data_IF_562170379428
#
_entry.id   IF_562170379428
#
_cell.length_a   1.000
_cell.length_b   1.000
_cell.length_c   1.000
_cell.angle_alpha   90.00
_cell.angle_beta   90.00
_cell.angle_gamma   90.00
#
_symmetry.space_group_name_H-M   'P 1'
#
loop_
_entity.id
_entity.type
_entity.pdbx_description
1 polymer ?
#
# COMPACT_ATOMS: atom_id res chain seq x y z
N UNK A 1 28.94 15.76 -26.60
CA UNK A 1 28.66 17.12 -26.42
C UNK A 1 29.01 18.08 -27.82
N UNK A 2 28.28 18.64 -28.38
CA UNK A 2 28.58 19.37 -30.06
C UNK A 2 28.33 21.29 -29.12
N UNK A 3 29.13 22.27 -29.86
CA UNK A 3 29.73 23.14 -29.64
C UNK A 3 29.60 24.35 -30.39
N UNK A 4 28.66 25.02 -30.61
CA UNK A 4 28.72 26.22 -31.77
C UNK A 4 29.39 27.42 -31.01
N UNK A 5 30.45 28.02 -32.13
CA UNK A 5 31.00 29.17 -31.23
C UNK A 5 31.09 30.13 -31.28
N UNK A 6 29.61 30.59 -32.65
CA UNK A 6 29.67 31.87 -33.05
C UNK A 6 28.37 32.20 -32.53
N UNK A 7 27.25 31.19 -31.88
CA UNK A 7 26.15 31.50 -31.31
C UNK A 7 26.11 33.02 -30.41
N UNK A 8 24.97 33.37 -30.50
CA UNK A 8 24.46 34.49 -29.84
C UNK A 8 23.45 34.69 -29.02
N UNK A 9 23.72 33.74 -28.20
CA UNK A 9 22.52 33.37 -26.70
C UNK A 9 22.58 34.89 -26.02
N UNK A 10 21.16 35.10 -25.98
CA UNK A 10 20.67 36.11 -24.65
C UNK A 10 21.53 37.42 -25.65
N UNK A 11 21.25 37.92 -26.88
CA UNK A 11 22.32 38.79 -27.14
C UNK A 11 23.26 39.09 -27.45
N UNK A 12 24.12 38.31 -26.69
CA UNK A 12 25.60 38.31 -26.69
C UNK A 12 26.40 37.85 -27.29
N UNK A 13 26.66 38.90 -28.64
CA UNK A 13 28.13 38.21 -29.86
C UNK A 13 28.94 37.62 -29.46
N UNK A 14 29.04 36.48 -30.02
CA UNK A 14 30.18 35.02 -29.90
C UNK A 14 30.44 34.48 -28.54
N UNK A 15 29.18 34.86 -27.50
CA UNK A 15 29.57 33.91 -26.37
C UNK A 15 29.38 32.38 -26.53
N UNK A 16 29.02 31.82 -27.90
CA UNK A 16 28.95 30.45 -27.99
C UNK A 16 27.71 29.80 -27.76
N UNK A 17 27.46 28.57 -27.89
CA UNK A 17 25.89 27.75 -26.93
C UNK A 17 27.06 25.82 -26.82
N UNK A 18 26.77 25.17 -25.75
CA UNK A 18 27.34 24.19 -25.84
C UNK A 18 25.59 23.43 -25.69
N UNK A 19 26.27 22.04 -26.26
CA UNK A 19 24.61 21.08 -26.29
C UNK A 19 25.55 20.17 -25.55
N UNK A 20 24.61 19.21 -24.78
CA UNK A 20 24.70 17.99 -24.22
C UNK A 20 23.52 16.99 -24.49
N UNK A 21 23.95 16.28 -25.38
CA UNK A 21 23.03 15.62 -26.10
C UNK A 21 22.99 13.86 -25.60
N UNK A 22 21.81 12.95 -25.53
CA UNK A 22 21.89 12.15 -24.74
C UNK A 22 21.46 10.90 -25.80
N UNK A 23 22.08 10.27 -25.91
CA UNK A 23 21.41 9.06 -26.98
C UNK A 23 19.69 8.77 -27.19
N UNK A 24 19.48 8.70 -28.52
CA UNK A 24 17.96 8.31 -28.90
C UNK A 24 18.29 6.75 -29.93
N UNK A 25 16.88 6.46 -29.66
CA UNK A 25 16.67 4.77 -30.04
C UNK A 25 16.30 5.05 -31.79
N UNK A 26 16.09 6.15 -32.51
CA UNK A 26 16.07 6.11 -33.43
C UNK A 26 17.37 6.81 -34.35
N UNK A 27 17.45 7.06 -36.08
CA UNK A 27 18.28 7.33 -36.35
C UNK A 27 18.29 8.47 -37.37
N UNK A 28 17.62 9.06 -36.99
CA UNK A 28 17.09 10.67 -37.31
C UNK A 28 18.19 11.74 -37.00
N UNK A 29 18.21 12.54 -38.14
CA UNK A 29 19.49 13.69 -37.61
C UNK A 29 18.79 14.62 -35.98
N UNK A 30 19.72 15.06 -35.85
CA UNK A 30 19.24 15.79 -34.44
C UNK A 30 19.10 17.35 -34.77
N UNK A 31 18.28 18.20 -35.28
CA UNK A 31 18.47 18.97 -35.85
C UNK A 31 18.53 20.03 -34.29
N UNK A 32 19.74 20.99 -34.20
CA UNK A 32 20.28 21.88 -32.99
C UNK A 32 19.65 23.25 -33.14
N UNK A 33 18.63 23.48 -34.14
CA UNK A 33 17.96 24.62 -34.61
C UNK A 33 16.77 24.56 -33.75
N UNK A 34 16.13 23.49 -33.16
CA UNK A 34 14.96 23.20 -32.95
C UNK A 34 15.48 23.64 -31.20
N UNK A 35 16.28 23.63 -30.73
CA UNK A 35 17.00 23.87 -29.41
C UNK A 35 17.09 24.90 -29.09
N UNK A 36 16.85 26.15 -30.01
CA UNK A 36 16.79 27.88 -29.75
C UNK A 36 16.12 28.77 -29.34
N UNK A 37 15.19 27.93 -29.25
CA UNK A 37 13.76 29.11 -28.64
C UNK A 37 12.96 28.58 -27.74
N UNK A 38 12.61 27.29 -27.56
CA UNK A 38 11.90 26.95 -27.35
C UNK A 38 11.75 25.21 -26.72
N UNK A 39 13.15 25.21 -26.66
CA UNK A 39 13.05 23.43 -26.31
C UNK A 39 12.86 22.89 -24.99
N UNK A 40 12.11 22.31 -24.83
CA UNK A 40 11.78 21.15 -23.74
C UNK A 40 13.31 20.62 -22.95
N UNK A 41 14.08 21.14 -23.35
CA UNK A 41 15.52 20.21 -23.11
C UNK A 41 16.83 21.53 -22.56
N UNK A 42 16.15 22.85 -22.54
CA UNK A 42 16.85 23.82 -22.26
C UNK A 42 17.48 23.49 -20.63
N UNK A 43 18.48 24.02 -19.73
CA UNK A 43 18.25 24.04 -18.61
C UNK A 43 17.70 25.53 -18.66
N UNK A 44 16.70 25.82 -17.71
CA UNK A 44 16.02 26.96 -17.08
C UNK A 44 16.84 27.63 -15.84
N UNK A 45 17.25 26.79 -15.51
CA UNK A 45 17.97 27.66 -13.74
C UNK A 45 19.43 26.42 -13.90
N UNK A 46 20.40 27.42 -13.86
CA UNK A 46 21.84 26.63 -14.01
C UNK A 46 23.12 27.79 -12.50
N UNK A 47 22.92 26.52 -11.58
CA UNK A 47 23.49 26.99 -10.39
C UNK A 47 25.28 27.12 -10.54
N UNK A 48 25.83 27.34 -9.52
CA UNK A 48 27.43 27.61 -10.32
C UNK A 48 28.32 26.41 -9.09
N UNK A 49 28.88 26.68 -8.10
CA UNK A 49 29.97 26.21 -7.45
C UNK A 49 30.01 26.41 -5.77
N UNK A 50 28.75 26.69 -5.26
CA UNK A 50 28.52 28.00 -4.02
C UNK A 50 27.13 27.66 -4.08
N UNK A 51 26.30 27.81 -2.39
CA UNK A 51 24.99 27.20 -2.38
C UNK A 51 24.61 28.34 -3.27
N UNK A 52 23.55 27.93 -3.96
CA UNK A 52 22.21 28.68 -4.57
C UNK A 52 20.63 28.78 -3.97
N UNK A 53 20.35 29.52 -4.47
CA UNK A 53 18.96 29.62 -4.27
C UNK A 53 17.77 29.54 -5.73
N UNK A 54 17.49 28.42 -6.35
CA UNK A 54 17.06 28.41 -7.15
C UNK A 54 14.94 28.04 -7.09
N UNK A 55 14.66 29.18 -7.84
CA UNK A 55 13.09 29.35 -7.48
C UNK A 55 12.34 28.86 -8.77
N UNK A 56 11.59 28.26 -9.33
CA UNK A 56 11.27 27.98 -10.29
C UNK A 56 9.59 28.44 -10.16
N UNK A 57 8.96 28.04 -11.51
CA UNK A 57 7.53 28.79 -11.56
C UNK A 57 6.39 27.31 -11.64
N UNK A 58 5.65 28.11 -12.18
CA UNK A 58 4.10 26.75 -12.52
C UNK A 58 4.24 26.11 -13.80
N UNK A 59 5.43 26.44 -14.26
CA UNK A 59 5.33 25.87 -15.70
C UNK A 59 6.63 24.44 -15.61
N UNK A 60 6.90 23.74 -16.48
CA UNK A 60 7.95 22.67 -16.94
C UNK A 60 9.03 23.15 -16.46
N UNK A 61 9.89 23.28 -15.60
CA UNK A 61 11.68 24.07 -16.18
C UNK A 61 12.49 22.30 -15.73
N UNK A 62 13.93 22.76 -16.10
CA UNK A 62 14.71 22.07 -15.64
C UNK A 62 15.87 22.98 -14.93
N UNK A 63 16.42 22.58 -13.75
CA UNK A 63 17.38 22.69 -13.06
C UNK A 63 18.61 21.68 -13.18
N UNK A 64 19.50 22.82 -12.86
CA UNK A 64 21.18 22.05 -12.92
C UNK A 64 21.91 22.84 -11.61
N UNK A 65 21.86 22.40 -10.23
CA UNK A 65 22.50 23.41 -9.52
C UNK A 65 23.77 23.50 -9.04
N UNK A 66 24.28 22.46 -9.11
CA UNK A 66 26.12 22.46 -9.53
C UNK A 66 26.74 21.85 -8.60
N UNK A 67 27.48 22.64 -8.13
CA UNK A 67 28.14 22.11 -5.93
C UNK A 67 27.40 23.05 -5.20
N UNK A 68 27.91 22.77 -3.97
CA UNK A 68 27.36 23.44 -2.65
C UNK A 68 26.26 22.97 -2.24
N UNK A 69 25.53 23.32 -0.87
CA UNK A 69 24.18 23.31 -0.27
C UNK A 69 23.42 24.13 -1.08
N UNK A 70 22.51 23.59 -1.75
CA UNK A 70 21.94 24.17 -2.69
C UNK A 70 20.19 24.31 -2.19
N UNK A 71 19.58 24.95 -2.47
CA UNK A 71 17.89 25.01 -2.57
C UNK A 71 16.93 25.28 -3.79
N UNK A 72 15.89 24.18 -4.04
CA UNK A 72 15.71 24.09 -5.53
C UNK A 72 14.56 24.62 -5.09
N UNK A 73 13.29 25.24 -5.28
CA UNK A 73 11.65 25.30 -5.59
C UNK A 73 11.01 25.13 -6.77
N UNK A 74 10.43 24.30 -6.56
CA UNK A 74 9.71 24.03 -8.26
C UNK A 74 8.42 24.94 -8.33
N UNK A 75 7.71 24.82 -7.52
CA UNK A 75 6.33 25.83 -7.50
C UNK A 75 5.33 25.14 -8.73
N UNK A 76 5.42 24.37 -9.41
CA UNK A 76 4.72 23.31 -10.11
C UNK A 76 5.03 22.55 -11.69
N UNK A 77 4.24 21.90 -12.44
CA UNK A 77 5.07 21.54 -13.22
C UNK A 77 5.95 20.00 -12.77
N UNK A 78 6.09 19.87 -14.94
CA UNK A 78 6.59 18.58 -14.64
C UNK A 78 8.05 18.79 -14.81
N UNK A 79 8.74 19.35 -13.45
CA UNK A 79 10.55 19.78 -13.50
C UNK A 79 11.07 18.38 -13.12
N UNK A 80 12.29 18.72 -13.86
CA UNK A 80 13.60 18.28 -13.58
C UNK A 80 14.74 18.82 -12.95
N UNK A 81 14.45 18.29 -11.34
CA UNK A 81 15.60 18.59 -10.35
C UNK A 81 16.90 17.87 -10.69
N UNK A 82 18.05 18.48 -10.36
CA UNK A 82 19.32 18.05 -10.38
C UNK A 82 20.32 18.79 -9.67
N UNK A 83 20.28 18.83 -8.39
CA UNK A 83 20.93 19.17 -7.61
C UNK A 83 22.28 19.16 -7.08
N UNK A 84 22.99 18.02 -7.76
CA UNK A 84 24.51 18.02 -7.63
C UNK A 84 25.27 17.86 -6.50
N UNK A 85 25.98 18.30 -6.15
CA UNK A 85 27.09 18.20 -5.38
C UNK A 85 27.15 18.77 -4.32
N UNK A 86 26.38 18.39 -2.85
CA UNK A 86 26.45 19.06 -1.62
C UNK A 86 25.51 18.29 -0.47
N UNK A 87 24.86 19.16 0.06
CA UNK A 87 23.46 18.88 1.09
C UNK A 87 22.52 20.21 0.52
N UNK A 88 21.67 19.16 -0.38
CA UNK A 88 20.89 19.84 -1.37
C UNK A 88 19.39 19.78 -0.62
N UNK A 89 18.60 21.03 -0.58
CA UNK A 89 17.01 20.94 -0.46
C UNK A 89 16.27 21.05 -1.73
N UNK A 90 15.60 20.34 -2.05
CA UNK A 90 14.48 20.31 -3.48
C UNK A 90 13.09 20.45 -2.55
N UNK A 91 12.33 21.59 -2.67
CA UNK A 91 11.04 21.82 -2.39
C UNK A 91 9.56 21.49 -3.55
N UNK A 92 9.21 20.64 -3.43
CA UNK A 92 8.21 20.05 -4.33
C UNK A 92 6.80 20.40 -3.41
N UNK A 93 5.35 20.58 -4.68
CA UNK A 93 4.42 21.01 -4.02
C UNK A 93 3.48 19.94 -4.72
N UNK A 94 2.20 19.79 -4.61
CA UNK A 94 0.71 19.45 -4.96
C UNK A 94 1.51 18.80 -6.66
N UNK A 95 1.37 19.76 -7.59
CA UNK A 95 1.31 20.09 -8.73
C UNK A 95 2.82 18.76 -8.90
N UNK A 96 3.83 19.55 -8.76
CA UNK A 96 5.29 18.20 -8.83
C UNK A 96 4.65 17.15 -8.22
N UNK A 97 4.47 16.77 -7.14
CA UNK A 97 3.94 15.04 -7.20
C UNK A 97 3.16 14.64 -7.97
N UNK A 98 1.84 15.10 -8.72
CA UNK A 98 1.20 14.50 -9.84
C UNK A 98 2.00 14.48 -10.72
N UNK A 99 2.90 15.34 -11.24
CA UNK A 99 3.73 15.26 -12.29
C UNK A 99 4.79 14.12 -12.04
N UNK A 100 5.28 13.52 -10.95
CA UNK A 100 6.40 12.81 -11.06
C UNK A 100 5.35 11.43 -10.70
N UNK A 101 4.16 11.20 -10.82
CA UNK A 101 3.10 9.93 -10.38
C UNK A 101 2.96 9.69 -11.97
N UNK A 102 3.06 10.61 -12.87
CA UNK A 102 2.49 10.70 -14.10
C UNK A 102 2.99 9.38 -14.89
N UNK A 103 2.71 8.49 -15.72
CA UNK A 103 3.13 7.72 -16.46
C UNK A 103 2.65 7.61 -17.89
N UNK A 104 3.69 7.22 -18.92
CA UNK A 104 3.77 7.48 -20.31
C UNK A 104 4.62 8.28 -20.60
N UNK A 105 4.57 8.36 -22.15
CA UNK A 105 5.21 8.94 -23.30
C UNK A 105 5.68 10.36 -22.62
N UNK A 106 6.87 11.50 -22.59
CA UNK A 106 6.92 12.93 -22.63
C UNK A 106 6.75 13.16 -21.05
N UNK A 107 6.27 12.43 -20.52
CA UNK A 107 6.86 13.08 -18.49
C UNK A 107 8.34 12.92 -18.47
N UNK A 108 8.56 13.89 -18.04
CA UNK A 108 10.02 13.79 -17.62
C UNK A 108 10.24 14.56 -15.94
N UNK A 109 9.24 14.30 -15.23
CA UNK A 109 9.26 14.88 -13.73
C UNK A 109 10.49 14.17 -13.15
N UNK A 110 11.55 14.61 -12.20
CA UNK A 110 12.57 13.71 -12.01
C UNK A 110 12.93 14.77 -10.75
N UNK A 111 13.53 14.12 -9.47
CA UNK A 111 14.18 14.40 -8.48
C UNK A 111 15.83 13.81 -8.74
N UNK A 112 16.69 14.41 -8.82
CA UNK A 112 18.02 13.77 -8.65
C UNK A 112 18.59 14.86 -7.16
N UNK A 113 18.80 14.28 -6.41
CA UNK A 113 19.84 15.21 -5.62
C UNK A 113 21.46 15.09 -5.60
N UNK A 114 22.27 14.06 -6.26
CA UNK A 114 23.27 13.46 -6.49
C UNK A 114 24.45 13.24 -5.18
N UNK A 115 25.27 13.94 -5.33
CA UNK A 115 26.31 13.50 -4.73
C UNK A 115 26.22 14.28 -2.88
N UNK A 116 25.63 13.46 -2.12
CA UNK A 116 25.73 14.42 -0.65
C UNK A 116 24.96 13.86 0.24
N UNK A 117 24.13 14.54 1.20
CA UNK A 117 22.84 14.16 1.61
C UNK A 117 21.77 15.18 1.48
N UNK A 118 21.11 14.68 0.66
CA UNK A 118 20.22 15.25 0.21
C UNK A 118 18.42 15.45 0.92
N UNK A 119 18.00 16.63 0.38
CA UNK A 119 16.61 16.47 0.82
C UNK A 119 15.25 16.70 -0.07
N UNK A 120 14.77 16.01 0.04
CA UNK A 120 13.26 16.22 -0.42
C UNK A 120 12.27 16.17 0.24
N UNK A 121 11.70 17.98 -0.06
CA UNK A 121 10.69 18.49 0.57
C UNK A 121 9.09 19.15 0.57
N UNK A 122 7.97 18.59 1.17
CA UNK A 122 7.03 18.77 0.82
C UNK A 122 6.63 20.25 1.06
N UNK A 123 5.94 20.82 0.23
CA UNK A 123 5.79 22.29 -0.01
C UNK A 123 4.04 22.50 0.04
N UNK A 124 2.91 22.66 0.95
CA UNK A 124 1.71 22.34 0.76
C UNK A 124 0.88 21.84 1.88
N UNK A 125 -0.20 21.79 1.73
CA UNK A 125 -1.29 21.00 3.15
C UNK A 125 -1.94 20.09 2.89
N UNK A 126 -1.66 18.90 3.38
CA UNK A 126 -2.13 17.45 3.25
C UNK A 126 -2.11 16.35 2.30
N UNK A 127 -0.55 17.02 2.01
CA UNK A 127 -0.25 15.86 0.63
C UNK A 127 -0.14 14.81 0.88
N UNK A 128 0.05 14.00 -0.28
CA UNK A 128 0.58 12.81 -0.29
C UNK A 128 1.82 12.38 -1.31
N UNK A 129 2.83 12.12 -0.44
CA UNK A 129 3.52 11.71 -1.42
C UNK A 129 3.90 9.88 -1.38
N UNK A 130 3.24 8.86 -2.68
CA UNK A 130 3.59 8.06 -2.39
C UNK A 130 3.85 7.77 -3.35
N UNK A 131 5.40 7.14 -2.83
CA UNK A 131 6.76 6.31 -3.75
C UNK A 131 5.95 5.34 -4.49
N UNK A 132 5.11 4.45 -4.01
CA UNK A 132 4.83 3.29 -4.55
C UNK A 132 4.19 3.57 -5.98
N UNK A 133 3.39 4.69 -6.41
CA UNK A 133 3.08 5.19 -7.76
C UNK A 133 3.90 5.61 -8.34
N UNK A 134 5.27 6.21 -7.98
CA UNK A 134 6.56 7.17 -8.65
C UNK A 134 7.43 5.86 -8.81
N UNK A 135 7.77 6.00 -10.70
CA UNK A 135 8.78 5.11 -10.69
C UNK A 135 9.93 5.15 -10.07
N UNK A 136 10.85 4.39 -9.56
CA UNK A 136 12.22 4.18 -8.78
C UNK A 136 13.31 4.85 -9.65
N UNK A 137 13.20 5.36 -10.50
CA UNK A 137 14.26 6.01 -11.65
C UNK A 137 13.82 7.62 -11.37
N UNK A 138 12.51 7.86 -10.98
CA UNK A 138 12.15 9.52 -11.13
C UNK A 138 12.59 9.82 -9.77
N UNK A 139 13.06 9.52 -8.68
CA UNK A 139 13.63 10.13 -7.37
C UNK A 139 14.58 9.25 -7.21
N UNK A 140 15.78 9.95 -6.79
CA UNK A 140 17.28 9.30 -7.05
C UNK A 140 17.51 10.09 -5.91
N UNK A 141 18.90 10.02 -5.78
CA UNK A 141 19.93 10.07 -4.75
C UNK A 141 19.20 11.58 -3.30
N UNK A 142 17.90 10.40 -2.96
CA UNK A 142 17.71 11.24 -1.57
C UNK A 142 17.38 10.84 -0.25
N UNK A 143 18.59 11.23 0.79
CA UNK A 143 18.69 10.17 2.41
C UNK A 143 17.48 10.67 2.98
N UNK A 144 17.10 12.30 3.00
CA UNK A 144 15.86 13.21 3.63
C UNK A 144 14.88 12.79 2.88
N UNK A 145 13.47 12.96 3.32
CA UNK A 145 12.19 13.05 3.34
C UNK A 145 11.36 14.25 4.25
N UNK A 146 11.39 15.51 4.23
CA UNK A 146 11.00 16.03 4.89
C UNK A 146 9.38 16.44 4.74
N UNK A 147 8.63 15.78 5.35
CA UNK A 147 7.15 16.15 5.07
C UNK A 147 6.60 16.86 6.02
N UNK A 148 7.56 17.66 6.63
CA UNK A 148 6.51 19.08 7.87
C UNK A 148 6.14 20.08 6.94
N UNK A 149 5.34 19.97 5.83
CA UNK A 149 5.03 20.79 5.16
C UNK A 149 3.42 21.38 6.12
N UNK A 150 2.66 21.96 5.67
CA UNK A 150 1.28 22.93 6.43
C UNK A 150 0.53 21.41 6.80
N UNK A 151 -0.57 21.22 7.18
CA UNK A 151 -1.56 20.26 7.34
C UNK A 151 -0.94 18.96 7.84
N UNK A 152 -2.41 17.92 7.49
CA UNK A 152 -0.86 16.70 7.84
C UNK A 152 -0.80 15.60 6.15
N UNK A 153 0.71 15.76 6.25
CA UNK A 153 0.80 14.72 5.15
C UNK A 153 0.97 13.22 5.27
N UNK A 154 1.46 13.01 4.61
CA UNK A 154 1.59 11.33 4.19
C UNK A 154 2.49 10.91 3.13
N UNK A 155 3.55 9.85 3.60
CA UNK A 155 4.56 9.73 2.97
C UNK A 155 4.00 7.87 2.73
N UNK A 156 4.02 7.13 1.48
CA UNK A 156 3.69 6.10 1.40
C UNK A 156 4.92 5.66 0.38
N UNK A 157 5.47 4.28 1.27
CA UNK A 157 6.71 3.59 0.21
C UNK A 157 6.58 2.15 1.03
N UNK A 158 7.57 1.65 -0.43
CA UNK A 158 7.81 -0.33 0.36
C UNK A 158 9.63 0.18 0.19
N UNK A 159 9.98 -1.60 0.83
CA UNK A 159 11.56 -1.99 0.86
C UNK A 159 11.97 -1.48 -0.83
N UNK A 160 11.45 -1.29 -1.47
CA UNK A 160 11.73 -1.15 -3.14
C UNK A 160 12.42 0.22 -3.13
N UNK A 161 11.23 1.19 -3.19
CA UNK A 161 11.38 2.45 -2.63
C UNK A 161 12.31 3.02 -2.19
N UNK A 162 12.79 2.72 -1.02
CA UNK A 162 14.02 2.88 0.34
C UNK A 162 15.27 2.04 -0.08
N UNK A 163 14.81 1.39 -0.96
CA UNK A 163 16.25 1.19 -1.69
C UNK A 163 16.51 1.85 -3.13
N UNK A 164 16.03 2.18 -3.72
CA UNK A 164 15.92 3.17 -4.80
C UNK A 164 15.84 4.47 -4.60
N UNK A 165 15.61 4.91 -3.33
CA UNK A 165 15.77 6.31 -2.97
C UNK A 165 17.13 7.06 -3.02
N UNK A 166 18.33 6.16 -2.62
CA UNK A 166 19.62 6.94 -3.11
C UNK A 166 20.79 5.67 -3.35
N UNK A 167 21.45 5.60 -4.01
CA UNK A 167 22.37 4.94 -4.51
C UNK A 167 23.73 4.98 -3.35
N UNK A 168 24.32 5.99 -2.36
CA UNK A 168 24.90 5.91 -1.80
C UNK A 168 24.37 5.31 -0.68
N UNK A 169 23.53 5.02 0.03
CA UNK A 169 23.27 4.54 1.60
C UNK A 169 21.77 4.34 1.22
N UNK A 170 21.29 2.60 2.13
CA UNK A 170 20.13 1.87 2.29
C UNK A 170 19.50 3.04 3.58
N UNK A 171 19.77 4.04 3.98
CA UNK A 171 19.26 4.47 4.98
C UNK A 171 18.49 6.16 4.48
N UNK A 172 16.61 5.65 4.67
CA UNK A 172 15.78 6.57 4.37
C UNK A 172 15.72 7.70 5.75
N UNK A 173 15.50 8.75 5.81
CA UNK A 173 14.94 9.64 7.03
C UNK A 173 13.76 10.13 7.30
N UNK A 174 12.82 10.27 7.34
CA UNK A 174 11.67 11.07 7.36
C UNK A 174 11.94 11.94 8.41
N UNK A 175 11.56 13.18 8.37
CA UNK A 175 10.77 14.19 8.77
C UNK A 175 9.60 14.48 8.69
N UNK A 176 8.88 14.51 10.25
CA UNK A 176 7.76 15.04 9.96
C UNK A 176 7.26 15.59 11.35
N UNK A 177 6.10 16.77 11.37
CA UNK A 177 5.29 17.22 12.63
C UNK A 177 4.35 16.44 13.20
N UNK A 178 3.60 16.80 13.66
CA UNK A 178 2.07 15.78 14.63
C UNK A 178 1.28 16.28 13.67
N UNK A 179 1.05 15.26 13.54
CA UNK A 179 -0.46 14.70 12.36
C UNK A 179 0.52 14.37 11.29
N UNK A 180 1.37 14.28 10.56
CA UNK A 180 2.22 13.51 9.67
C UNK A 180 1.71 12.10 9.77
N UNK A 181 1.99 11.73 8.76
CA UNK A 181 2.26 9.81 8.63
C UNK A 181 3.05 9.27 7.67
N UNK A 182 3.73 8.30 8.06
CA UNK A 182 4.67 7.35 6.99
C UNK A 182 3.72 6.05 7.01
N UNK A 183 3.18 5.52 5.99
CA UNK A 183 2.57 4.44 5.34
C UNK A 183 3.80 3.71 4.89
N UNK A 184 3.66 2.32 5.62
CA UNK A 184 5.06 1.04 4.78
C UNK A 184 4.78 0.03 5.28
N UNK A 185 5.11 -1.17 4.48
CA UNK A 185 4.66 -2.70 5.00
C UNK A 185 6.05 -3.19 5.14
N UNK A 186 5.94 -4.08 6.34
CA UNK A 186 6.85 -4.80 6.84
C UNK A 186 8.03 -4.15 7.28
N UNK A 187 8.22 -3.12 7.85
CA UNK A 187 9.43 -2.40 8.50
C UNK A 187 9.03 -2.53 10.06
N UNK A 188 9.55 -3.48 10.65
CA UNK A 188 9.60 -3.25 12.35
C UNK A 188 10.76 -2.54 12.73
N UNK A 189 9.89 -1.95 13.76
CA UNK A 189 10.83 -1.18 14.93
C UNK A 189 11.91 -2.08 15.39
N UNK A 190 13.48 -1.26 15.44
CA UNK A 190 14.17 -2.26 15.93
C UNK A 190 15.34 -1.23 17.05
N UNK A 191 15.24 -0.22 16.61
CA UNK A 191 16.13 0.85 17.88
C UNK A 191 15.14 2.20 17.92
N UNK A 192 16.07 2.93 18.51
CA UNK A 192 15.78 4.75 18.91
C UNK A 192 16.92 5.19 18.77
N UNK A 193 17.26 6.10 17.64
CA UNK A 193 18.81 6.90 16.99
C UNK A 193 18.56 8.27 17.31
N UNK A 194 19.28 8.79 17.55
CA UNK A 194 19.36 10.68 18.03
C UNK A 194 20.68 10.93 16.95
N UNK A 195 20.30 12.14 16.04
CA UNK A 195 21.09 12.69 15.33
C UNK A 195 20.70 13.85 14.97
N UNK A 196 21.90 14.60 15.29
CA UNK A 196 21.78 16.20 15.02
C UNK A 196 20.13 17.06 15.96
N UNK A 197 20.12 16.16 17.18
CA UNK A 197 19.26 16.74 17.37
C UNK A 197 17.99 16.16 17.39
N UNK A 198 17.39 15.79 15.98
CA UNK A 198 16.04 14.95 16.11
C UNK A 198 16.40 13.37 16.90
N UNK A 199 15.30 12.86 17.40
CA UNK A 199 14.96 11.53 17.68
C UNK A 199 14.77 10.80 16.65
N UNK A 200 14.74 9.82 16.41
CA UNK A 200 14.51 8.59 15.10
C UNK A 200 14.30 7.94 16.11
N UNK A 201 12.77 6.93 15.54
CA UNK A 201 12.40 5.43 15.69
C UNK A 201 13.05 4.83 14.37
N UNK A 202 13.86 3.77 14.77
CA UNK A 202 15.01 2.64 13.24
C UNK A 202 13.68 1.79 13.14
N UNK A 203 13.66 1.64 11.60
CA UNK A 203 12.76 0.40 11.67
C UNK A 203 13.69 -0.35 10.04
N UNK A 204 13.47 -1.46 10.60
CA UNK A 204 14.56 -2.73 9.60
C UNK A 204 12.84 -3.23 8.95
N UNK A 205 13.55 -4.29 7.40
CA UNK A 205 12.33 -4.88 6.88
C UNK A 205 13.39 -6.17 6.67
N UNK A 206 12.84 -7.05 6.79
CA UNK A 206 13.28 -8.53 7.05
C UNK A 206 13.76 -8.81 5.72
N UNK A 207 13.17 -8.76 4.65
CA UNK A 207 13.66 -9.12 3.08
C UNK A 207 14.92 -8.11 2.03
N UNK A 208 14.95 -7.06 3.24
CA UNK A 208 16.83 -6.20 3.10
C UNK A 208 17.67 -7.19 3.49
N UNK A 209 18.40 -7.56 2.03
CA UNK A 209 19.25 -7.97 1.94
C UNK A 209 20.73 -8.13 3.14
N UNK A 210 20.77 -9.30 4.15
CA UNK A 210 21.56 -8.83 5.84
C UNK A 210 23.01 -8.29 5.59
N UNK A 211 23.33 -7.75 4.37
CA UNK A 211 24.46 -7.08 3.90
C UNK A 211 23.97 -5.41 3.49
N UNK A 212 22.59 -5.29 2.79
CA UNK A 212 22.35 -4.11 2.69
C UNK A 212 22.11 -2.73 3.93
N UNK A 213 21.68 -3.67 5.17
CA UNK A 213 21.57 -2.27 6.10
C UNK A 213 20.22 -1.45 5.86
N UNK A 214 19.25 -1.64 4.88
CA UNK A 214 18.40 -1.27 4.80
C UNK A 214 17.31 -0.89 6.18
N UNK A 215 17.25 0.79 5.95
CA UNK A 215 16.70 1.16 7.47
C UNK A 215 16.04 2.44 7.29
N UNK A 216 14.70 2.39 7.42
CA UNK A 216 14.12 3.62 7.75
C UNK A 216 13.79 4.63 9.11
N UNK A 217 14.40 5.85 9.12
CA UNK A 217 14.49 6.43 10.49
C UNK A 217 13.45 7.16 10.43
N UNK A 218 12.47 7.45 11.02
CA UNK A 218 10.93 8.24 11.45
C UNK A 218 11.25 8.83 12.55
N UNK A 219 11.69 10.30 12.43
CA UNK A 219 11.38 10.84 13.45
C UNK A 219 10.37 11.08 14.47
N UNK A 220 10.30 11.08 15.64
CA UNK A 220 9.17 10.73 16.71
C UNK A 220 8.00 11.73 17.32
N UNK A 221 6.88 11.70 16.85
CA UNK A 221 5.83 12.17 16.32
C UNK A 221 5.34 12.32 15.27
N UNK A 222 5.71 11.80 14.40
CA UNK A 222 5.07 10.97 13.40
C UNK A 222 4.50 10.29 13.09
N UNK A 223 3.16 10.05 12.98
CA UNK A 223 2.15 8.68 12.85
C UNK A 223 3.29 7.50 12.38
N UNK A 224 2.96 6.33 12.54
CA UNK A 224 3.42 5.09 11.64
C UNK A 224 2.37 4.14 11.27
N UNK A 225 2.10 3.53 10.19
CA UNK A 225 1.09 2.66 10.01
C UNK A 225 1.74 1.39 8.42
N UNK A 226 1.52 0.77 9.50
CA UNK A 226 2.56 -0.37 8.69
C UNK A 226 1.04 -1.06 8.37
N UNK A 227 1.08 -1.37 6.93
CA UNK A 227 -0.36 -1.60 5.83
C UNK A 227 0.75 -3.24 5.93
N UNK A 228 0.80 -3.67 6.70
CA UNK A 228 0.55 -5.60 7.33
C UNK A 228 0.58 -6.30 6.01
N UNK A 229 1.68 -7.04 5.42
CA UNK A 229 1.10 -7.36 4.04
C UNK A 229 1.20 -9.43 4.58
N UNK A 230 0.39 -10.04 4.95
CA UNK A 230 0.45 -11.19 4.97
C UNK A 230 -0.59 -11.83 6.12
N UNK A 231 -0.33 -13.60 5.87
CA UNK A 231 -1.24 -13.98 7.10
C UNK A 231 -0.96 -13.87 8.47
N UNK A 232 -1.96 -14.00 8.98
CA UNK A 232 -1.34 -14.22 10.47
C UNK A 232 -1.45 -15.92 10.99
N UNK A 233 -0.50 -15.94 12.22
CA UNK A 233 -0.51 -17.29 12.28
C UNK A 233 -1.48 -18.09 12.93
N UNK A 234 -1.57 -19.35 11.80
CA UNK A 234 -2.56 -20.64 12.79
C UNK A 234 -2.03 -20.99 13.83
N UNK A 235 -2.66 -20.77 14.71
CA UNK A 235 -2.50 -21.85 16.14
C UNK A 235 -3.54 -22.95 15.64
N UNK A 236 -3.04 -24.23 16.10
CA UNK A 236 -3.95 -25.55 15.87
C UNK A 236 -5.07 -25.25 16.82
N UNK A 237 -6.22 -25.73 16.61
CA UNK A 237 -7.41 -26.34 17.43
C UNK A 237 -7.64 -26.90 18.71
N UNK A 238 -6.84 -27.64 19.03
CA UNK A 238 -7.19 -28.67 19.93
C UNK A 238 -4.91 -28.88 20.18
N UNK A 239 -4.84 -28.91 21.71
CA UNK A 239 -3.52 -29.91 21.78
C UNK A 239 -3.50 -31.22 21.05
N UNK A 240 -2.27 -31.59 20.63
CA UNK A 240 -1.81 -33.02 20.20
C UNK A 240 -2.91 -32.78 18.63
N UNK A 241 -3.22 -31.73 18.04
CA UNK A 241 -3.61 -31.97 16.45
C UNK A 241 -2.39 -31.07 15.72
N UNK A 242 -2.42 -31.84 14.41
CA UNK A 242 -1.54 -31.48 13.71
C UNK A 242 -1.93 -30.70 12.20
N UNK A 243 -1.74 -29.05 12.49
CA UNK A 243 -1.86 -28.32 11.48
C UNK A 243 -0.14 -28.33 10.94
N UNK A 244 -0.08 -28.50 9.63
CA UNK A 244 0.82 -28.11 8.78
C UNK A 244 1.08 -29.36 7.46
N UNK A 245 0.32 -30.06 7.27
CA UNK A 245 0.76 -31.05 6.19
C UNK A 245 0.95 -30.87 4.97
N UNK A 246 0.06 -29.39 4.41
CA UNK A 246 -0.02 -28.76 2.95
C UNK A 246 -0.41 -27.34 3.02
N UNK A 247 -0.02 -26.37 2.92
CA UNK A 247 -0.75 -25.51 2.15
C UNK A 247 -0.11 -25.12 0.66
N UNK A 248 -1.65 -23.93 0.19
CA UNK A 248 -1.89 -24.07 -1.51
C UNK A 248 -1.94 -22.48 -1.42
N UNK A 249 -1.58 -22.02 -2.49
CA UNK A 249 -1.57 -20.42 -3.15
C UNK A 249 -3.07 -20.97 -3.30
N UNK A 250 -3.81 -19.57 -2.95
CA UNK A 250 -5.59 -20.21 -3.69
C UNK A 250 -5.65 -18.93 -4.32
N UNK A 251 -4.85 -17.56 -4.56
CA UNK A 251 -4.83 -15.83 -5.60
C UNK A 251 -6.26 -15.74 -4.36
N UNK A 252 -6.24 -14.15 -5.20
CA UNK A 252 -7.12 -13.33 -4.23
C UNK A 252 -8.70 -13.94 -4.51
N UNK A 253 -8.97 -14.52 -3.47
CA UNK A 253 -10.75 -14.91 -3.84
C UNK A 253 -11.98 -14.32 -3.21
N UNK A 254 -10.83 -12.91 -2.90
CA UNK A 254 -12.55 -12.11 -1.87
C UNK A 254 -12.37 -11.13 -3.07
N UNK A 255 -11.46 -10.67 -4.17
CA UNK A 255 -11.27 -9.30 -5.08
C UNK A 255 -10.79 -8.37 -4.18
N UNK A 256 -9.56 -8.11 -3.13
CA UNK A 256 -9.30 -7.11 -2.60
C UNK A 256 -7.97 -6.41 -3.04
N UNK A 257 -7.34 -7.56 -3.84
CA UNK A 257 -6.08 -6.84 -4.28
C UNK A 257 -5.16 -7.94 -3.99
N UNK A 258 -4.82 -8.61 -3.13
CA UNK A 258 -3.98 -9.64 -1.76
C UNK A 258 -4.21 -11.10 -2.25
N UNK A 259 -3.60 -11.94 -2.46
CA UNK A 259 -3.50 -13.30 -2.38
C UNK A 259 -3.73 -13.82 -0.98
N UNK A 260 -5.03 -14.76 -1.15
CA UNK A 260 -5.48 -15.74 -0.08
C UNK A 260 -4.56 -17.37 -0.26
N UNK A 261 -4.92 -17.79 0.83
CA UNK A 261 -4.59 -19.50 1.10
C UNK A 261 -5.40 -20.19 1.53
N UNK A 262 -5.35 -21.49 0.80
CA UNK A 262 -6.12 -22.62 1.37
C UNK A 262 -4.62 -23.80 1.75
N UNK A 263 -5.67 -24.29 3.03
CA UNK A 263 -4.54 -24.96 4.05
C UNK A 263 -5.55 -26.38 4.24
N UNK A 264 -4.88 -27.12 3.55
CA UNK A 264 -5.64 -28.30 3.34
C UNK A 264 -4.92 -29.36 4.35
N UNK A 265 -5.44 -30.43 5.35
CA UNK A 265 -5.12 -31.70 5.87
C UNK A 265 -4.60 -31.14 7.26
N UNK A 266 -5.65 -31.43 7.99
CA UNK A 266 -5.65 -31.62 9.60
C UNK A 266 -5.64 -32.76 10.02
N UNK A 267 -4.67 -33.59 10.33
CA UNK A 267 -4.13 -35.09 9.96
C UNK A 267 -4.80 -35.30 11.75
N UNK A 268 -6.20 -36.06 11.71
CA UNK A 268 -6.97 -36.98 13.22
C UNK A 268 -7.66 -35.51 13.43
N UNK A 269 -8.46 -34.64 12.70
CA UNK A 269 -9.30 -33.77 12.82
C UNK A 269 -10.75 -34.60 13.35
N UNK A 270 -10.69 -35.70 13.28
CA UNK A 270 -11.99 -37.30 13.66
C UNK A 270 -13.27 -36.17 13.43
N UNK A 271 -13.45 -35.13 12.67
CA UNK A 271 -15.24 -34.78 12.49
C UNK A 271 -16.14 -36.17 12.39
N UNK A 272 -16.93 -35.96 13.66
CA UNK A 272 -17.80 -37.16 13.18
C UNK A 272 -17.43 -38.21 13.89
N UNK A 273 -16.37 -38.86 13.71
CA UNK A 273 -16.10 -39.64 14.85
C UNK A 273 -15.84 -40.84 13.77
N UNK A 274 -14.87 -39.88 12.31
CA UNK A 274 -14.22 -41.10 11.81
C UNK A 274 -12.75 -40.94 11.37
N UNK A 275 -11.95 -42.03 11.61
CA UNK A 275 -10.14 -42.12 11.28
C UNK A 275 -10.19 -41.05 10.17
N UNK A 276 -8.86 -40.13 10.26
CA UNK A 276 -8.12 -39.86 8.91
C UNK A 276 -9.26 -39.20 8.04
N UNK A 277 -10.41 -38.36 8.37
CA UNK A 277 -10.83 -37.24 8.14
C UNK A 277 -10.45 -35.92 7.29
N UNK A 278 -9.43 -35.93 6.51
CA UNK A 278 -8.89 -34.56 5.77
C UNK A 278 -9.57 -33.05 6.33
N UNK A 279 -9.42 -31.97 6.77
CA UNK A 279 -10.45 -30.71 6.70
C UNK A 279 -9.48 -29.71 5.66
N UNK A 280 -10.56 -29.25 4.58
CA UNK A 280 -9.66 -28.14 4.44
C UNK A 280 -10.49 -26.95 4.62
N UNK A 281 -9.20 -25.75 4.81
CA UNK A 281 -9.84 -24.36 5.37
C UNK A 281 -9.66 -23.15 3.91
N UNK A 282 -10.31 -22.23 4.02
CA UNK A 282 -9.98 -21.09 3.44
C UNK A 282 -9.52 -20.08 4.36
N UNK A 283 -8.41 -19.50 4.11
CA UNK A 283 -7.48 -18.31 5.37
C UNK A 283 -7.73 -16.94 3.98
N UNK A 284 -8.50 -15.96 4.45
CA UNK A 284 -8.24 -14.75 3.79
C UNK A 284 -7.04 -13.98 4.23
N UNK A 285 -6.65 -13.16 3.38
CA UNK A 285 -5.67 -12.20 3.65
C UNK A 285 -6.10 -11.34 4.73
N UNK A 286 -5.46 -10.33 5.44
CA UNK A 286 -6.09 -9.17 6.28
C UNK A 286 -4.97 -8.42 6.63
N UNK A 287 -5.60 -6.88 6.73
CA UNK A 287 -4.31 -5.70 6.71
C UNK A 287 -4.75 -5.01 7.93
N UNK A 288 -4.93 -6.47 9.81
CA UNK A 288 -4.66 -6.29 10.76
C UNK A 288 -3.96 -6.90 11.65
N UNK A 289 -3.73 -7.15 12.47
CA UNK A 289 -3.17 -7.95 13.28
C UNK A 289 -4.13 -8.66 14.00
N UNK A 290 -5.08 -9.34 14.16
CA UNK A 290 -5.88 -9.58 14.79
C UNK A 290 -5.91 -11.29 14.24
N UNK A 291 -5.70 -12.27 15.70
CA UNK A 291 -5.63 -13.54 15.19
C UNK A 291 -7.18 -14.31 14.33
N UNK A 292 -6.85 -14.94 13.49
CA UNK A 292 -7.82 -15.52 12.51
C UNK A 292 -7.87 -17.20 13.16
N UNK A 293 -9.02 -17.30 13.54
CA UNK A 293 -9.43 -18.73 14.32
C UNK A 293 -10.44 -19.29 12.87
N UNK A 294 -10.03 -20.39 12.38
CA UNK A 294 -10.48 -20.82 11.10
C UNK A 294 -11.96 -21.29 10.90
N UNK A 295 -12.48 -20.95 9.70
CA UNK A 295 -13.68 -21.53 9.19
C UNK A 295 -13.77 -23.11 8.72
N UNK A 296 -14.29 -23.94 9.42
CA UNK A 296 -14.59 -25.21 8.75
C UNK A 296 -15.49 -25.29 7.56
N UNK A 297 -14.24 -25.61 6.81
CA UNK A 297 -14.94 -26.26 5.10
C UNK A 297 -15.24 -28.07 5.10
N UNK A 298 -16.55 -28.09 5.61
CA UNK A 298 -17.31 -29.24 5.25
C UNK A 298 -17.56 -29.51 4.07
N UNK A 299 -17.17 -29.14 2.81
CA UNK A 299 -17.83 -29.52 1.28
C UNK A 299 -17.22 -31.45 1.15
N UNK A 300 -18.67 -31.53 1.02
CA UNK A 300 -18.48 -32.87 0.20
C UNK A 300 -18.86 -32.67 -1.60
N UNK A 301 -17.79 -33.10 -2.03
CA UNK A 301 -17.04 -32.79 -3.54
C UNK A 301 -18.03 -33.22 -4.66
N UNK A 302 -19.16 -33.83 -4.16
CA UNK A 302 -20.34 -33.51 -5.05
C UNK A 302 -21.95 -32.64 -4.39
N UNK A 303 -21.63 -31.62 -3.61
CA UNK A 303 -23.33 -30.89 -3.55
C UNK A 303 -22.72 -29.69 -3.10
N UNK A 304 -21.31 -28.73 -3.01
CA UNK A 304 -21.32 -27.50 -2.94
C UNK A 304 -21.87 -26.85 -1.30
N UNK A 305 -21.95 -27.84 -0.39
CA UNK A 305 -23.12 -27.46 1.10
C UNK A 305 -21.97 -26.89 1.89
N UNK A 306 -21.97 -26.18 2.46
CA UNK A 306 -21.29 -25.49 3.34
C UNK A 306 -22.15 -25.69 4.83
N UNK A 307 -21.58 -26.49 5.97
CA UNK A 307 -21.98 -27.19 7.35
C UNK A 307 -20.90 -26.22 8.14
N UNK A 308 -21.54 -25.08 8.95
CA UNK A 308 -20.49 -24.28 9.94
C UNK A 308 -20.62 -24.89 11.44
N UNK A 309 -19.58 -25.30 11.91
CA UNK A 309 -19.69 -25.83 13.44
C UNK A 309 -18.74 -24.69 14.32
N UNK A 310 -18.38 -23.33 13.77
CA UNK A 310 -18.35 -22.03 14.48
C UNK A 310 -18.40 -21.86 15.72
N UNK A 311 -17.28 -22.44 16.51
CA UNK A 311 -17.82 -21.54 18.06
C UNK A 311 -17.31 -19.92 18.48
N UNK A 312 -18.01 -19.71 18.89
CA UNK A 312 -18.07 -18.12 19.24
C UNK A 312 -18.02 -16.70 18.13
N UNK A 313 -18.21 -16.88 17.15
CA UNK A 313 -19.00 -15.19 16.51
C UNK A 313 -20.33 -15.35 16.03
N UNK A 314 -20.61 -14.06 16.22
CA UNK A 314 -22.19 -13.77 15.97
C UNK A 314 -21.93 -13.54 14.27
N UNK A 315 -20.93 -13.75 13.49
CA UNK A 315 -21.39 -13.32 11.90
C UNK A 315 -20.40 -15.22 11.05
N UNK A 316 -21.20 -14.79 10.06
CA UNK A 316 -21.00 -15.96 8.85
C UNK A 316 -20.89 -15.17 8.00
N UNK A 317 -19.74 -15.86 6.62
CA UNK A 317 -19.42 -15.33 5.39
C UNK A 317 -19.17 -16.44 4.44
N UNK A 318 -20.48 -16.61 3.36
CA UNK A 318 -20.70 -17.34 2.35
C UNK A 318 -19.91 -16.41 1.34
N UNK A 319 -19.13 -17.69 0.40
CA UNK A 319 -18.36 -16.86 -0.61
C UNK A 319 -17.58 -17.64 -1.91
N UNK A 320 -17.76 -17.54 -3.03
CA UNK A 320 -17.29 -18.29 -3.91
C UNK A 320 -18.02 -17.62 -5.26
N UNK A 321 -17.23 -18.19 -6.30
CA UNK A 321 -17.24 -17.32 -8.40
C UNK A 321 -18.12 -17.94 -8.57
N UNK A 322 -19.64 -18.90 -7.92
CA UNK A 322 -20.61 -19.30 -8.37
C UNK A 322 -21.37 -19.59 -6.77
N UNK A 323 -22.69 -19.85 -7.43
CA UNK A 323 -23.99 -19.72 -6.12
C UNK A 323 -23.54 -21.00 -5.18
N UNK A 324 -23.43 -20.55 -4.31
CA UNK A 324 -23.25 -21.29 -2.92
C UNK A 324 -24.37 -21.60 -1.88
N UNK A 325 -24.62 -22.88 -1.45
CA UNK A 325 -25.61 -22.84 -0.30
C UNK A 325 -25.45 -23.28 1.00
N UNK A 326 -25.14 -22.35 2.12
CA UNK A 326 -25.26 -22.29 3.46
C UNK A 326 -26.43 -23.26 4.27
N UNK A 327 -26.11 -24.43 4.97
CA UNK A 327 -27.38 -25.08 5.52
C UNK A 327 -26.90 -24.84 7.14
N UNK A 328 -28.05 -24.28 7.75
CA UNK A 328 -27.77 -24.26 9.39
C UNK A 328 -28.98 -24.61 9.80
N UNK A 329 -29.09 -25.21 11.39
CA UNK A 329 -30.10 -25.41 11.76
C UNK A 329 -29.80 -25.08 13.25
N UNK A 330 -30.44 -25.17 14.49
CA UNK A 330 -31.05 -24.36 15.46
C UNK A 330 -29.76 -24.64 16.66
N UNK A 331 -29.12 -25.20 16.61
CA UNK A 331 -28.07 -25.98 17.51
C UNK A 331 -26.55 -25.11 16.85
N UNK A 332 -26.96 -24.84 15.27
CA UNK A 332 -25.45 -24.05 15.12
C UNK A 332 -25.30 -22.56 15.35
N UNK A 333 -26.95 -21.92 15.47
CA UNK A 333 -27.13 -20.96 15.35
C UNK A 333 -26.98 -20.24 17.24
N UNK A 334 -26.97 -21.35 18.06
CA UNK A 334 -26.97 -21.05 19.17
C UNK A 334 -25.53 -20.90 19.73
N UNK A 335 -24.66 -21.92 19.45
CA UNK A 335 -23.15 -21.98 20.03
C UNK A 335 -22.28 -21.11 18.83
N UNK A 336 -22.69 -20.36 17.66
CA UNK A 336 -21.66 -19.06 17.03
C UNK A 336 -22.55 -17.59 17.67
N UNK A 337 -23.64 -17.42 18.15
CA UNK A 337 -23.87 -15.98 18.44
C UNK A 337 -23.09 -16.01 20.50
N UNK A 338 -22.22 -15.58 20.93
CA UNK A 338 -21.55 -15.22 22.16
C UNK A 338 -22.40 -14.08 23.06
N UNK A 339 -23.16 -13.05 22.38
CA UNK A 339 -23.54 -11.58 22.79
C UNK A 339 -24.74 -11.31 22.70
N UNK A 340 -25.69 -11.96 21.28
CA UNK A 340 -27.34 -11.62 21.52
C UNK A 340 -28.36 -12.67 20.82
N UNK A 341 -27.87 -13.80 20.58
CA UNK A 341 -28.42 -14.60 19.99
C UNK A 341 -28.95 -14.19 18.31
N UNK A 342 -27.70 -13.49 17.83
CA UNK A 342 -27.87 -12.89 16.64
C UNK A 342 -26.66 -13.58 15.37
N UNK A 343 -26.89 -13.75 14.53
CA UNK A 343 -26.10 -14.16 13.72
C UNK A 343 -26.44 -13.87 12.28
N UNK A 344 -25.72 -12.86 12.10
CA UNK A 344 -25.00 -12.45 10.39
C UNK A 344 -24.70 -12.92 9.53
N UNK A 345 -25.43 -13.07 8.64
CA UNK A 345 -24.96 -13.79 7.06
C UNK A 345 -24.44 -12.85 5.81
N UNK A 346 -23.42 -13.14 4.99
CA UNK A 346 -23.17 -12.03 4.46
C UNK A 346 -22.62 -13.14 2.86
N UNK A 347 -23.07 -12.62 2.16
CA UNK A 347 -22.20 -13.33 0.79
C UNK A 347 -22.92 -12.74 -0.70
N UNK A 348 -22.47 -13.03 -1.29
CA UNK A 348 -22.77 -12.53 -2.96
C UNK A 348 -24.34 -13.04 -3.50
N UNK A 349 -25.04 -11.89 -4.50
CA UNK A 349 -25.85 -12.60 -5.17
C UNK A 349 -26.07 -13.09 -5.70
N UNK A 350 -27.19 -14.47 -5.41
CA UNK A 350 -27.47 -15.83 -5.78
C UNK A 350 -26.80 -16.78 -4.73
N UNK A 351 -25.93 -16.31 -4.06
CA UNK A 351 -26.03 -17.60 -3.05
C UNK A 351 -27.30 -18.03 -2.43
N UNK A 352 -27.25 -18.83 -1.44
CA UNK A 352 -28.10 -19.46 -0.81
C UNK A 352 -28.26 -19.75 0.64
N UNK A 353 -29.34 -19.62 1.80
CA UNK A 353 -28.94 -19.67 3.23
C UNK A 353 -30.20 -20.61 3.21
N UNK A 354 -30.14 -22.36 3.52
CA UNK A 354 -31.31 -22.66 4.05
C UNK A 354 -31.10 -23.10 5.68
N UNK A 355 -31.98 -22.76 6.19
CA UNK A 355 -32.18 -22.98 7.99
C UNK A 355 -33.74 -23.53 7.90
N UNK A 356 -33.47 -24.57 8.66
CA UNK A 356 -34.88 -25.21 9.51
C UNK A 356 -35.60 -24.23 10.58
N UNK A 357 -36.71 -24.27 10.58
CA UNK A 357 -37.13 -23.48 11.14
C UNK A 357 -37.69 -22.20 11.79
N UNK A 358 -36.74 -21.24 10.85
CA UNK A 358 -36.77 -19.97 10.98
C UNK A 358 -37.73 -19.00 9.90
N UNK A 359 -38.21 -18.23 10.03
CA UNK A 359 -39.29 -17.51 9.56
C UNK A 359 -39.04 -15.93 9.22
N UNK A 360 -38.89 -15.41 7.72
CA UNK A 360 -39.21 -14.23 7.50
C UNK A 360 -39.69 -13.32 8.41
N UNK A 361 -39.14 -12.00 9.01
CA UNK A 361 -39.90 -11.52 10.27
C UNK A 361 -40.53 -10.33 9.14
N UNK A 362 -40.19 -10.13 7.89
CA UNK A 362 -40.45 -9.05 7.09
C UNK A 362 -39.72 -7.56 7.89
N UNK A 363 -39.02 -7.91 8.61
CA UNK A 363 -37.76 -6.55 9.01
C UNK A 363 -36.62 -6.73 8.38
N UNK A 364 -36.48 -5.36 7.95
CA UNK A 364 -35.22 -4.75 7.14
C UNK A 364 -34.20 -4.60 8.48
N UNK A 365 -32.51 -4.66 8.57
CA UNK A 365 -32.07 -3.62 9.29
C UNK A 365 -30.89 -3.47 8.54
N UNK A 366 -30.46 -2.25 8.37
CA UNK A 366 -29.10 -1.20 7.96
C UNK A 366 -28.20 -1.32 9.33
N UNK A 367 -26.80 -2.08 9.51
CA UNK A 367 -26.07 -2.06 9.75
C UNK A 367 -24.84 -2.01 8.93
N UNK A 368 -23.79 -0.96 9.33
CA UNK A 368 -22.60 -0.42 8.39
C UNK A 368 -22.58 -0.48 7.14
N UNK A 369 -23.88 0.10 6.84
CA UNK A 369 -24.14 0.25 5.27
C UNK A 369 -24.72 -0.95 4.57
N UNK A 370 -24.46 -2.12 4.98
CA UNK A 370 -25.13 -3.26 4.68
C UNK A 370 -26.36 -4.08 5.37
N UNK A 371 -27.56 -3.99 4.72
CA UNK A 371 -29.09 -3.87 4.49
C UNK A 371 -29.17 -5.33 4.59
N UNK A 372 -30.03 -5.81 5.69
CA UNK A 372 -30.09 -7.63 5.87
C UNK A 372 -31.71 -7.55 6.13
N UNK A 373 -32.25 -8.86 5.53
CA UNK A 373 -33.38 -9.31 5.83
C UNK A 373 -33.41 -10.03 7.40
N UNK A 374 -34.28 -9.83 8.41
CA UNK A 374 -34.18 -10.70 9.10
C UNK A 374 -35.33 -11.86 9.64
N UNK A 375 -34.80 -13.31 9.78
CA UNK A 375 -35.39 -14.28 10.34
C UNK A 375 -35.43 -14.52 12.00
N UNK A 376 -36.85 -15.29 12.04
CA UNK A 376 -37.02 -15.29 13.82
C UNK A 376 -36.91 -17.06 13.40
N UNK A 377 -36.94 -17.59 14.50
CA UNK A 377 -37.41 -19.01 14.90
C UNK A 377 -38.60 -19.13 15.83
N UNK A 378 -39.04 -20.08 15.03
CA UNK A 378 -40.57 -20.01 16.05
C UNK A 378 -40.53 -21.12 17.72
N UNK A 379 -39.56 -21.92 18.31
CA UNK A 379 -39.99 -22.71 19.42
C UNK A 379 -39.77 -22.20 20.09
N UNK A 380 -41.00 -22.13 20.79
CA UNK A 380 -41.04 -21.38 22.39
C UNK A 380 -40.23 -22.54 23.18
N UNK A 381 -39.36 -23.08 23.47
CA UNK A 381 -38.72 -23.96 24.23
C UNK A 381 -37.87 -23.82 25.00
N UNK A 382 -36.75 -22.51 24.17
CA UNK A 382 -35.73 -22.28 24.82
C UNK A 382 -36.03 -20.21 25.07
N UNK A 383 -35.42 -19.56 26.10
CA UNK A 383 -35.60 -18.42 26.40
C UNK A 383 -34.80 -17.21 25.82
N UNK A 384 -34.55 -17.91 24.52
CA UNK A 384 -33.66 -16.67 23.53
C UNK A 384 -34.15 -16.03 22.25
N UNK A 385 -34.62 -14.97 22.06
CA UNK A 385 -34.85 -14.29 20.85
C UNK A 385 -33.61 -14.36 20.04
N UNK A 386 -33.94 -15.96 18.87
CA UNK A 386 -32.82 -16.09 18.04
C UNK A 386 -33.36 -14.84 16.40
N UNK A 387 -32.29 -14.32 16.35
CA UNK A 387 -32.45 -13.85 14.96
C UNK A 387 -31.45 -14.16 14.24
N UNK A 388 -31.47 -14.15 12.73
CA UNK A 388 -31.11 -14.52 11.48
C UNK A 388 -30.82 -13.36 10.68
N UNK A 389 -30.01 -12.77 10.57
CA UNK A 389 -29.57 -11.64 9.48
C UNK A 389 -29.17 -11.89 8.18
N UNK A 390 -29.94 -12.28 7.32
CA UNK A 390 -29.22 -12.38 6.06
C UNK A 390 -29.21 -11.51 4.67
N UNK A 391 -27.91 -11.00 4.37
CA UNK A 391 -27.77 -9.55 3.63
C UNK A 391 -28.74 -9.94 2.32
N UNK A 392 -29.50 -8.36 1.88
CA UNK A 392 -30.69 -9.02 0.59
C UNK A 392 -30.21 -9.12 -0.38
N UNK A 393 -28.97 -9.92 -0.78
CA UNK A 393 -28.41 -10.49 -1.75
C UNK A 393 -28.61 -12.05 -1.74
N UNK A 394 -28.79 -12.40 -0.60
CA UNK A 394 -28.99 -13.59 -0.20
C UNK A 394 -30.52 -14.53 -0.66
N UNK A 395 -30.15 -15.61 -0.96
CA UNK A 395 -32.12 -16.07 -1.49
C UNK A 395 -32.32 -17.34 0.11
N UNK A 396 -33.41 -17.16 0.85
CA UNK A 396 -33.22 -18.11 1.90
C UNK A 396 -34.35 -19.21 1.17
N UNK A 397 -34.08 -20.60 1.29
CA UNK A 397 -34.26 -21.57 0.66
C UNK A 397 -35.39 -22.17 2.23
#
# INVERSE_FOLDING_TARGET
MVSSYQADPNGRLSAGKSYVIFGKTDTDAIDLTNLSGDSKYAIDYLGDKNANTLTGTSNDEIFVAGAGDDTLTGNGGMDVFNAGLGKDSILINASNISALEQTGAGNRARVDGGGGVDTLKLDGADLTLDLTKISNTRIQDIEIIDIRGSGNNILELNLNDLLAASTSTNILKVLGNSGDTVNTSGFVKTSTETENGITYDVYTHSDANTDAKAALWVQQGVGMKDMQRGFVVINGEVVDDWSDWSVSNAGNVNGNGLDDLIVVGVYQSDPSGKSNADKPYVIFDKTNTDAIYVIDYLGNKDTNTLTSTATNKDEIFVAGAVENTLKLNLDDLLHASSSANILEVLGDSGDKVNTAGFSDSTIDKTVDSITYDIYTHSDANTHADVELWAQQEIVML
#
